data_IF_157014405060
#
_entry.id   IF_157014405060
#
_cell.length_a   1.000
_cell.length_b   1.000
_cell.length_c   1.000
_cell.angle_alpha   90.00
_cell.angle_beta   90.00
_cell.angle_gamma   90.00
#
_symmetry.space_group_name_H-M   'P 1'
#
loop_
_entity.id
_entity.type
_entity.pdbx_description
1 polymer ?
#
# COMPACT_ATOMS: atom_id res chain seq x y z
N UNK A 1 -3.22 17.54 -5.97
CA UNK A 1 -2.03 16.89 -4.81
C UNK A 1 -0.91 18.29 -4.41
N UNK A 2 -0.72 19.06 -3.39
CA UNK A 2 0.26 19.85 -3.10
C UNK A 2 1.28 19.52 -3.26
N UNK A 3 2.15 20.25 -4.66
CA UNK A 3 3.69 20.10 -4.73
C UNK A 3 4.97 19.65 -3.28
N UNK A 4 4.42 20.90 -2.29
CA UNK A 4 5.17 20.17 -1.11
C UNK A 4 4.48 18.91 -0.48
N UNK A 5 3.81 18.17 -0.62
CA UNK A 5 3.80 16.87 0.03
C UNK A 5 4.64 15.32 -0.84
N UNK A 6 4.36 15.34 -2.18
CA UNK A 6 5.21 15.45 -3.19
C UNK A 6 6.81 14.98 -2.77
N UNK A 7 7.20 16.54 -2.59
CA UNK A 7 8.52 17.03 -2.39
C UNK A 7 8.83 16.26 -0.88
N UNK A 8 7.91 16.33 -0.13
CA UNK A 8 8.24 15.53 1.65
C UNK A 8 8.59 14.08 1.11
N UNK A 9 7.58 13.38 0.35
CA UNK A 9 7.88 11.93 0.28
C UNK A 9 9.54 11.59 -0.41
N UNK A 10 9.15 12.38 -1.37
CA UNK A 10 10.45 12.24 -2.26
C UNK A 10 12.14 12.42 -1.37
N UNK A 11 11.99 13.59 -0.54
CA UNK A 11 12.83 13.43 0.37
C UNK A 11 13.07 12.10 1.57
N UNK A 12 12.00 11.78 1.89
CA UNK A 12 12.20 10.82 2.98
C UNK A 12 13.12 9.70 1.96
N UNK A 13 12.66 9.07 0.75
CA UNK A 13 13.60 7.91 -0.11
C UNK A 13 14.48 8.09 -0.02
N UNK A 14 15.49 10.08 -0.39
CA UNK A 14 16.52 10.31 -0.55
C UNK A 14 17.57 10.25 1.06
N UNK A 15 16.56 10.54 1.72
CA UNK A 15 17.51 10.45 3.11
C UNK A 15 17.42 9.13 4.00
N UNK A 16 16.83 8.17 3.14
CA UNK A 16 17.42 7.02 4.12
C UNK A 16 18.56 6.35 2.96
N UNK A 17 18.41 6.44 1.63
CA UNK A 17 19.91 6.17 0.93
C UNK A 17 20.72 6.82 1.30
N UNK A 18 20.99 8.24 2.02
CA UNK A 18 21.88 8.78 2.20
C UNK A 18 22.99 7.82 3.16
N UNK A 19 22.04 7.04 4.26
CA UNK A 19 22.62 6.31 5.38
C UNK A 19 23.25 4.91 5.20
N UNK A 20 22.92 4.63 4.29
CA UNK A 20 22.77 2.80 3.45
C UNK A 20 24.31 2.58 2.91
N UNK A 21 24.72 1.49 3.46
CA UNK A 21 26.22 0.77 2.78
C UNK A 21 25.63 0.21 1.42
N UNK A 22 24.29 -0.34 1.10
CA UNK A 22 23.68 -0.92 0.03
C UNK A 22 22.51 -0.49 0.03
N UNK A 23 21.83 -0.31 -1.55
CA UNK A 23 20.58 0.12 -1.48
C UNK A 23 20.13 -0.76 -2.91
N UNK A 24 19.21 -1.75 -2.93
CA UNK A 24 18.39 -2.40 -3.66
C UNK A 24 16.80 -1.44 -3.95
N UNK A 25 17.16 -1.56 -5.32
CA UNK A 25 15.48 -0.71 -6.00
C UNK A 25 14.81 -2.14 -6.37
N UNK A 26 13.72 -2.10 -6.30
CA UNK A 26 12.74 -2.85 -6.72
C UNK A 26 11.57 -2.17 -7.36
N UNK A 27 10.72 -2.64 -8.62
CA UNK A 27 9.85 -2.82 -9.33
C UNK A 27 8.96 -4.00 -9.65
N UNK A 28 7.59 -3.82 -9.27
CA UNK A 28 7.04 -5.02 -9.24
C UNK A 28 5.40 -4.40 -9.22
N UNK A 29 4.94 -5.51 -9.66
CA UNK A 29 3.01 -5.07 -9.87
C UNK A 29 2.81 -6.39 -9.73
N UNK A 30 1.35 -6.28 -9.15
CA UNK A 30 0.27 -7.33 -8.62
C UNK A 30 -0.81 -7.29 -8.89
N UNK A 31 -1.59 -8.10 -8.03
CA UNK A 31 -2.79 -8.43 -7.88
C UNK A 31 -3.71 -7.52 -6.25
N UNK A 32 -4.12 -7.19 -6.53
CA UNK A 32 -4.79 -6.97 -4.89
C UNK A 32 -5.99 -7.39 -4.67
N UNK A 33 -6.49 -8.26 -3.75
CA UNK A 33 -7.80 -8.96 -3.15
C UNK A 33 -8.19 -8.15 -1.53
N UNK A 34 -9.36 -7.68 -1.67
CA UNK A 34 -9.38 -6.96 0.05
C UNK A 34 -10.61 -7.74 0.79
N UNK A 35 -10.98 -7.78 2.19
CA UNK A 35 -11.66 -7.93 2.58
C UNK A 35 -12.13 -6.73 3.69
N UNK A 36 -13.43 -6.34 3.44
CA UNK A 36 -13.71 -5.01 4.23
C UNK A 36 -14.74 -5.09 4.93
N UNK A 37 -14.86 -4.63 6.21
CA UNK A 37 -15.60 -4.74 7.35
C UNK A 37 -15.82 -3.35 7.73
N UNK A 38 -16.91 -2.78 8.02
CA UNK A 38 -17.31 -1.21 8.59
C UNK A 38 -18.81 -1.27 8.96
N UNK A 39 -18.41 -0.65 9.69
CA UNK A 39 -20.26 -0.34 10.46
C UNK A 39 -20.46 1.49 10.84
N UNK A 40 -21.56 1.58 10.43
CA UNK A 40 -22.13 2.82 10.48
C UNK A 40 -23.87 2.56 11.29
N UNK A 41 -23.49 3.22 12.43
CA UNK A 41 -25.17 3.52 13.27
C UNK A 41 -25.73 2.13 13.58
N UNK A 42 -24.92 1.21 13.87
CA UNK A 42 -25.31 -0.36 14.44
C UNK A 42 -25.66 -1.11 12.63
N UNK A 43 -25.56 -0.74 11.32
CA UNK A 43 -25.54 -1.59 10.43
C UNK A 43 -24.02 -2.22 10.37
N UNK A 44 -23.62 -3.46 10.18
CA UNK A 44 -22.29 -3.83 9.57
C UNK A 44 -22.64 -4.29 7.97
N UNK A 45 -21.09 -3.65 7.31
CA UNK A 45 -21.33 -4.12 5.78
C UNK A 45 -19.88 -4.58 5.77
N UNK A 46 -19.91 -5.77 4.95
CA UNK A 46 -18.72 -6.67 4.23
C UNK A 46 -19.18 -6.81 2.84
N UNK A 47 -17.30 -6.39 2.43
CA UNK A 47 -17.69 -6.34 0.83
C UNK A 47 -16.31 -7.01 1.16
N UNK A 48 -16.17 -8.47 -0.17
CA UNK A 48 -14.78 -9.13 -0.35
C UNK A 48 -14.61 -9.19 -1.37
N UNK A 49 -13.04 -9.15 -2.12
CA UNK A 49 -13.17 -10.00 -3.65
C UNK A 49 -11.91 -9.01 -3.97
N UNK A 50 -11.41 -9.71 -5.37
CA UNK A 50 -10.42 -8.69 -6.40
C UNK A 50 -11.01 -7.39 -6.46
N UNK A 51 -9.91 -6.56 -6.47
CA UNK A 51 -10.40 -5.34 -6.14
C UNK A 51 -9.68 -4.54 -8.09
N UNK A 52 -8.31 -4.97 -8.27
CA UNK A 52 -7.54 -4.59 -9.34
C UNK A 52 -6.04 -4.49 -9.45
N UNK A 53 -5.48 -3.81 -10.10
CA UNK A 53 -3.80 -4.29 -10.34
C UNK A 53 -3.26 -3.11 -9.28
N UNK A 54 -2.24 -3.74 -9.27
CA UNK A 54 -1.43 -2.48 -7.89
C UNK A 54 0.46 -2.70 -8.64
N UNK A 55 0.66 -0.99 -9.38
CA UNK A 55 2.16 -1.47 -9.12
C UNK A 55 3.14 -0.07 -8.16
N UNK A 56 4.15 -1.19 -8.30
CA UNK A 56 5.09 -0.70 -6.46
C UNK A 56 6.44 0.05 -6.74
N UNK A 57 6.90 1.14 -6.44
CA UNK A 57 8.31 0.82 -6.59
C UNK A 57 8.77 0.66 -4.93
N UNK A 58 9.79 0.33 -4.84
CA UNK A 58 10.26 0.15 -3.28
C UNK A 58 11.75 0.15 -3.49
N UNK A 59 12.48 0.90 -2.01
CA UNK A 59 13.67 0.64 -2.04
C UNK A 59 14.02 -0.06 -0.60
N UNK A 60 15.21 -1.24 -0.08
CA UNK A 60 15.96 -1.68 0.95
C UNK A 60 17.55 -1.05 0.62
N UNK A 61 17.32 -0.29 1.72
CA UNK A 61 18.50 0.25 2.65
C UNK A 61 19.09 -0.44 3.96
N UNK A 62 20.31 -1.49 3.29
CA UNK A 62 21.02 -1.96 4.14
C UNK A 62 21.48 -1.67 5.48
N UNK A 63 21.76 -1.57 6.15
CA UNK A 63 22.86 -1.23 7.21
C UNK A 63 23.42 -2.10 8.20
N UNK A 64 24.66 -2.46 7.68
CA UNK A 64 25.74 -3.32 8.11
C UNK A 64 26.29 -3.92 7.09
N UNK A 65 27.26 -4.94 7.01
CA UNK A 65 28.04 -5.36 6.29
C UNK A 65 27.41 -7.01 5.72
N UNK A 66 26.80 -7.78 6.70
CA UNK A 66 26.62 -9.10 5.81
C UNK A 66 25.07 -8.84 5.19
N UNK A 67 23.95 -7.13 5.33
CA UNK A 67 22.99 -7.02 4.91
C UNK A 67 21.97 -7.64 5.01
N UNK A 68 21.70 -8.39 6.62
CA UNK A 68 20.67 -8.58 7.41
C UNK A 68 19.33 -8.05 7.98
N UNK A 69 19.90 -6.32 8.19
CA UNK A 69 18.48 -6.11 8.55
C UNK A 69 19.52 -4.39 7.81
N UNK A 70 17.98 -3.54 7.78
CA UNK A 70 17.91 -2.31 7.24
C UNK A 70 16.63 -1.71 7.39
N UNK A 71 15.93 -1.03 6.47
CA UNK A 71 14.77 -0.15 6.60
C UNK A 71 13.92 -0.23 4.94
N UNK A 72 12.88 -0.05 4.74
CA UNK A 72 12.00 -0.84 3.94
C UNK A 72 11.19 0.40 3.56
N UNK A 73 11.03 1.26 2.22
CA UNK A 73 10.53 1.89 1.90
C UNK A 73 9.21 1.55 0.48
N UNK A 74 8.19 2.32 0.06
CA UNK A 74 7.18 1.42 -0.48
C UNK A 74 6.10 2.80 -1.26
N UNK A 75 5.83 3.20 -2.37
CA UNK A 75 4.87 3.56 -3.17
C UNK A 75 4.08 3.34 -3.74
N UNK A 76 3.59 2.21 -3.93
CA UNK A 76 2.37 1.76 -4.89
C UNK A 76 1.49 2.64 -5.41
N UNK A 77 0.57 2.67 -6.15
CA UNK A 77 -0.38 2.97 -7.55
C UNK A 77 -1.07 2.11 -7.45
N UNK A 78 -2.62 1.95 -7.39
CA UNK A 78 -4.03 1.15 -7.97
C UNK A 78 -4.46 1.57 -8.28
N UNK A 79 -5.10 0.70 -9.07
CA UNK A 79 -5.79 0.30 -10.54
C UNK A 79 -7.06 -0.36 -10.38
N UNK A 80 -8.30 -0.39 -10.20
CA UNK A 80 -9.36 -1.22 -10.62
C UNK A 80 -10.70 -0.33 -10.17
N UNK A 81 -11.25 -1.25 -8.97
CA UNK A 81 -12.61 -0.67 -8.89
C UNK A 81 -12.48 0.58 -8.56
N UNK A 82 -11.24 1.34 -7.90
CA UNK A 82 -11.00 2.40 -7.32
C UNK A 82 -9.33 3.08 -8.31
N UNK A 83 -9.28 4.08 -7.60
CA UNK A 83 -7.85 4.56 -7.86
C UNK A 83 -7.52 4.50 -6.91
N UNK A 84 -5.90 4.31 -6.52
CA UNK A 84 -5.10 4.77 -5.14
C UNK A 84 -3.72 4.83 -5.33
N UNK A 85 -3.12 5.21 -4.24
CA UNK A 85 -1.72 5.56 -4.01
C UNK A 85 -1.43 5.03 -2.70
N UNK A 86 0.02 4.40 -2.11
CA UNK A 86 0.25 3.74 -0.99
C UNK A 86 1.48 4.36 -0.55
N UNK A 87 2.08 4.50 0.53
CA UNK A 87 2.83 4.76 1.12
C UNK A 87 2.83 3.56 2.06
N UNK A 88 4.50 2.93 2.21
CA UNK A 88 5.12 1.82 3.17
C UNK A 88 6.08 2.10 3.49
N UNK A 89 6.34 2.25 4.64
CA UNK A 89 7.72 2.04 6.01
C UNK A 89 7.90 1.24 6.62
N UNK A 90 8.92 0.44 6.95
CA UNK A 90 9.23 -0.60 8.00
C UNK A 90 11.13 -0.81 8.00
N UNK A 91 11.32 -1.70 8.74
CA UNK A 91 12.50 -2.33 9.61
C UNK A 91 12.66 -3.96 7.90
N UNK A 92 13.87 -3.75 7.83
CA UNK A 92 13.53 -5.14 6.87
C UNK A 92 14.90 -6.13 7.29
N UNK A 93 14.67 -7.22 7.21
CA UNK A 93 14.69 -8.21 7.67
C UNK A 93 15.47 -9.49 6.18
N UNK A 94 16.52 -9.35 6.37
CA UNK A 94 16.71 -10.18 5.34
C UNK A 94 17.66 -11.47 5.29
N UNK A 95 17.67 -12.71 4.45
CA UNK A 95 18.22 -14.15 4.95
C UNK A 95 18.18 -14.16 3.86
N UNK A 96 19.62 -14.47 2.96
CA UNK A 96 20.32 -15.80 2.24
C UNK A 96 20.77 -16.92 2.65
N UNK A 97 20.09 -17.80 2.24
CA UNK A 97 19.95 -19.27 2.46
C UNK A 97 20.93 -19.80 1.40
N UNK A 98 21.03 -19.58 -0.12
CA UNK A 98 22.29 -19.90 -0.75
C UNK A 98 22.22 -18.73 -2.10
N UNK A 99 22.96 -18.84 -2.65
CA UNK A 99 23.38 -17.64 -3.70
C UNK A 99 22.38 -17.50 -5.05
N UNK A 100 21.56 -18.40 -4.88
CA UNK A 100 20.46 -18.05 -5.92
C UNK A 100 19.01 -17.81 -5.40
N UNK A 101 19.37 -17.86 -3.97
CA UNK A 101 17.47 -17.61 -3.02
C UNK A 101 17.84 -16.33 -2.48
N UNK A 102 17.46 -15.56 -1.72
CA UNK A 102 17.34 -14.21 -0.81
C UNK A 102 15.80 -14.29 -0.41
N UNK A 103 15.29 -14.25 0.79
CA UNK A 103 14.44 -13.80 1.23
C UNK A 103 14.07 -12.72 2.28
N UNK A 104 13.40 -11.75 2.08
CA UNK A 104 13.24 -10.31 2.86
C UNK A 104 11.51 -10.20 3.05
N UNK A 105 11.64 -10.59 5.18
CA UNK A 105 10.81 -10.01 5.40
C UNK A 105 10.70 -8.46 5.68
N UNK A 106 9.50 -7.29 5.38
CA UNK A 106 9.49 -6.44 5.83
C UNK A 106 8.23 -5.99 6.86
N UNK A 107 8.27 -5.84 7.73
CA UNK A 107 6.54 -5.47 8.74
C UNK A 107 6.71 -3.38 7.86
N UNK A 108 5.82 -2.74 8.00
CA UNK A 108 5.55 -1.43 7.85
C UNK A 108 4.56 -1.20 8.30
N UNK A 109 4.16 -0.07 8.43
CA UNK A 109 3.24 1.20 8.50
C UNK A 109 2.43 1.56 7.25
N UNK A 110 1.84 2.07 6.69
CA UNK A 110 1.30 2.58 5.82
C UNK A 110 0.06 3.47 5.77
N UNK A 111 0.06 4.29 5.05
CA UNK A 111 -0.64 5.61 4.71
C UNK A 111 -1.42 5.03 3.05
N UNK A 112 -2.58 4.87 3.10
CA UNK A 112 -3.14 4.89 1.92
C UNK A 112 -3.86 6.58 1.58
N UNK A 113 -4.75 6.31 0.31
CA UNK A 113 -5.39 7.12 -0.34
C UNK A 113 -6.04 6.88 -1.22
N UNK A 114 -7.55 6.67 -1.48
CA UNK A 114 -8.11 5.94 -2.22
C UNK A 114 -8.99 6.79 -2.87
N UNK A 115 -9.70 6.90 -4.28
CA UNK A 115 -10.63 7.83 -4.94
C UNK A 115 -11.44 6.24 -5.55
N UNK A 116 -12.98 6.88 -5.14
CA UNK A 116 -13.50 6.31 -6.01
C UNK A 116 -15.00 7.08 -6.86
N UNK A 117 -15.10 6.74 -8.35
CA UNK A 117 -15.75 8.10 -8.76
C UNK A 117 -17.11 7.47 -9.23
N UNK A 118 -18.22 8.03 -8.77
CA UNK A 118 -19.66 7.83 -9.26
C UNK A 118 -19.95 7.02 -8.57
N UNK A 119 -20.01 6.80 -7.45
CA UNK A 119 -20.42 5.84 -6.22
C UNK A 119 -21.97 5.99 -6.12
N UNK A 120 -22.69 5.09 -5.74
CA UNK A 120 -24.13 4.98 -5.43
C UNK A 120 -24.03 5.66 -4.09
N UNK A 121 -24.75 6.50 -4.11
CA UNK A 121 -25.36 6.87 -2.71
C UNK A 121 -26.51 6.08 -1.65
N UNK A 122 -26.93 5.69 -2.22
CA UNK A 122 -27.66 4.36 -1.75
C UNK A 122 -26.87 3.22 -1.10
N UNK A 123 -26.14 3.13 -1.33
CA UNK A 123 -24.48 2.03 -0.70
C UNK A 123 -24.16 2.58 1.00
N UNK A 124 -24.73 3.83 0.77
CA UNK A 124 -24.31 4.63 2.56
C UNK A 124 -25.53 4.13 3.06
N UNK A 125 -26.64 3.98 3.55
CA UNK A 125 -27.88 3.56 4.17
C UNK A 125 -28.63 5.20 4.34
N UNK A 126 -27.79 6.42 3.86
CA UNK A 126 -28.59 7.62 3.91
C UNK A 126 -29.59 8.09 3.14
N UNK A 127 -30.48 7.24 3.28
CA UNK A 127 -31.58 8.07 2.21
C UNK A 127 -32.04 9.47 1.67
N UNK A 128 -31.38 10.45 3.40
CA UNK A 128 -31.72 11.73 3.13
C UNK A 128 -30.51 12.58 2.13
N UNK A 129 -29.61 11.73 1.57
CA UNK A 129 -28.78 12.80 0.65
C UNK A 129 -29.47 12.31 -1.01
N UNK A 130 -30.65 11.25 -1.28
CA UNK A 130 -31.71 11.33 -2.41
C UNK A 130 -30.69 10.13 -3.63
N UNK A 131 -31.50 10.23 -4.79
CA UNK A 131 -30.36 9.40 -5.46
C UNK A 131 -29.60 10.08 -6.77
N UNK A 132 -28.26 9.84 -6.39
CA UNK A 132 -27.43 10.94 -7.40
C UNK A 132 -25.67 9.77 -7.07
N UNK A 133 -24.89 10.11 -7.86
CA UNK A 133 -23.72 9.73 -7.69
C UNK A 133 -22.76 10.74 -6.75
N UNK A 134 -21.84 9.73 -6.01
CA UNK A 134 -21.27 10.81 -5.50
C UNK A 134 -19.33 10.36 -5.53
N UNK A 135 -18.56 11.06 -5.46
CA UNK A 135 -17.25 11.31 -5.56
C UNK A 135 -16.92 10.58 -3.82
N UNK A 136 -16.03 9.68 -3.76
CA UNK A 136 -15.61 9.27 -2.67
C UNK A 136 -14.19 9.33 -2.31
N UNK A 137 -13.43 9.96 -1.42
CA UNK A 137 -12.02 9.91 -1.14
C UNK A 137 -11.84 9.54 0.29
N UNK A 138 -10.81 8.33 0.20
CA UNK A 138 -10.62 7.54 1.27
C UNK A 138 -8.87 8.08 1.92
N UNK A 139 -8.85 8.01 3.18
CA UNK A 139 -7.27 8.27 3.71
C UNK A 139 -7.26 6.95 4.51
N UNK A 140 -6.82 6.59 4.70
CA UNK A 140 -6.22 4.68 5.04
C UNK A 140 -4.84 4.65 6.40
N UNK A 141 -4.68 4.16 7.01
CA UNK A 141 -3.43 4.09 7.91
C UNK A 141 -3.65 2.49 8.64
N UNK A 142 -2.55 2.18 8.54
CA UNK A 142 -2.45 0.69 8.63
C UNK A 142 -1.40 -0.04 8.99
N UNK A 143 -0.57 -1.16 9.17
CA UNK A 143 0.02 -1.94 9.28
C UNK A 143 0.32 -3.00 8.18
N UNK A 144 1.55 -3.74 8.00
CA UNK A 144 1.63 -5.34 7.05
C UNK A 144 2.90 -5.86 7.33
N UNK A 145 2.94 -6.30 6.58
CA UNK A 145 4.59 -7.18 5.64
C UNK A 145 4.19 -7.87 4.88
N UNK A 146 5.22 -7.69 3.81
CA UNK A 146 5.84 -7.41 2.17
C UNK A 146 7.02 -8.54 2.39
N UNK A 147 6.47 -9.95 1.89
CA UNK A 147 7.79 -11.12 1.77
C UNK A 147 7.73 -10.81 0.19
N UNK A 148 9.60 -10.63 0.43
CA UNK A 148 10.06 -11.07 -0.77
C UNK A 148 11.21 -12.93 -1.01
N UNK A 149 11.00 -12.82 -2.30
CA UNK A 149 11.59 -13.74 -2.90
C UNK A 149 12.81 -13.18 -4.07
N UNK A 150 13.57 -13.01 -4.00
CA UNK A 150 14.68 -12.79 -5.06
C UNK A 150 15.56 -14.17 -5.52
N UNK A 151 15.51 -14.23 -6.89
CA UNK A 151 15.80 -14.91 -7.16
C UNK A 151 17.55 -14.80 -8.16
N UNK A 152 18.27 -15.46 -7.83
CA UNK A 152 19.82 -15.26 -8.44
C UNK A 152 20.09 -13.63 -8.01
N UNK A 153 20.09 -14.05 -7.16
CA UNK A 153 20.86 -12.83 -5.97
C UNK A 153 22.09 -12.01 -6.06
N UNK A 154 22.69 -12.69 -7.28
CA UNK A 154 24.27 -12.37 -7.37
C UNK A 154 24.13 -11.88 -8.64
N UNK A 155 23.54 -11.69 -9.11
CA UNK A 155 23.00 -10.79 -10.12
C UNK A 155 22.63 -9.37 -10.11
N UNK A 156 23.15 -8.30 -10.81
CA UNK A 156 22.68 -7.04 -11.11
C UNK A 156 20.93 -6.77 -11.07
N UNK A 157 20.92 -7.20 -11.64
CA UNK A 157 19.11 -7.72 -11.73
C UNK A 157 18.89 -8.65 -11.50
N UNK A 158 17.87 -8.72 -10.45
CA UNK A 158 16.98 -10.08 -10.09
C UNK A 158 15.53 -10.50 -10.33
N UNK A 159 15.36 -11.41 -10.56
CA UNK A 159 13.49 -11.76 -10.54
C UNK A 159 13.34 -11.37 -9.31
N UNK A 160 12.23 -10.99 -8.90
CA UNK A 160 11.43 -11.61 -7.71
C UNK A 160 9.89 -11.82 -7.69
N UNK A 161 9.72 -12.12 -7.03
CA UNK A 161 7.96 -12.71 -6.66
C UNK A 161 8.15 -12.23 -4.86
N UNK A 162 6.37 -11.94 -4.70
CA UNK A 162 6.27 -11.78 -3.15
C UNK A 162 4.77 -11.57 -2.93
N UNK A 163 4.54 -11.76 -2.08
CA UNK A 163 3.08 -11.49 -1.29
C UNK A 163 3.28 -10.01 -0.43
N UNK A 164 2.32 -9.33 -0.09
CA UNK A 164 2.18 -8.43 0.54
C UNK A 164 0.80 -8.73 1.36
N UNK A 165 0.65 -8.35 2.49
CA UNK A 165 -0.08 -8.52 3.44
C UNK A 165 -0.73 -7.42 4.52
N UNK A 166 -2.17 -6.87 4.53
CA UNK A 166 -1.58 -5.91 5.15
C UNK A 166 -3.19 -5.89 6.01
N UNK A 167 -3.27 -4.63 6.82
CA UNK A 167 -4.35 -4.39 7.68
C UNK A 167 -4.21 -2.88 7.87
N UNK A 168 -5.35 -2.09 7.29
CA UNK A 168 -6.61 -1.14 7.84
C UNK A 168 -7.14 -0.61 8.89
N UNK A 169 -6.84 0.21 10.06
CA UNK A 169 -7.58 -0.21 10.64
C UNK A 169 -8.03 1.14 11.50
N UNK A 170 -7.71 1.98 10.59
CA UNK A 170 -8.11 3.49 10.75
C UNK A 170 -8.64 4.30 8.87
N UNK A 171 -10.07 4.69 9.00
CA UNK A 171 -10.35 5.11 7.80
C UNK A 171 -10.89 6.72 7.68
N UNK A 172 -10.43 7.51 7.23
CA UNK A 172 -11.13 8.70 6.96
C UNK A 172 -11.86 9.06 5.33
N UNK A 173 -12.82 9.00 5.47
CA UNK A 173 -14.11 8.90 4.34
C UNK A 173 -14.60 10.23 3.89
N UNK A 174 -14.67 11.16 2.87
CA UNK A 174 -14.80 12.12 2.64
C UNK A 174 -15.89 12.05 1.31
N UNK A 175 -16.99 12.22 0.82
CA UNK A 175 -18.08 11.86 0.03
C UNK A 175 -18.28 13.25 -0.58
N UNK A 176 -18.01 13.49 -2.00
CA UNK A 176 -18.88 14.88 -1.99
C UNK A 176 -19.96 14.54 -3.28
N UNK A 177 -20.55 15.60 -3.07
CA UNK A 177 -22.12 15.06 -3.48
C UNK A 177 -22.27 16.60 -4.17
N UNK A 178 -22.74 17.12 -5.19
CA UNK A 178 -23.03 18.16 -6.10
C UNK A 178 -21.95 19.16 -5.19
N UNK A 179 -20.44 19.42 -5.30
CA UNK A 179 -19.54 19.95 -4.97
C UNK A 179 -19.83 20.36 -3.50
N UNK A 180 -20.75 19.69 -2.57
CA UNK A 180 -20.81 19.39 -1.16
C UNK A 180 -19.79 18.30 -0.54
N UNK A 181 -18.53 18.45 0.15
CA UNK A 181 -18.04 17.61 0.73
C UNK A 181 -18.84 17.00 2.31
N UNK A 182 -19.15 16.13 2.26
CA UNK A 182 -19.57 15.46 3.49
C UNK A 182 -18.51 14.27 4.44
N UNK A 183 -18.55 14.13 5.17
CA UNK A 183 -17.56 13.44 6.30
C UNK A 183 -18.41 12.31 6.42
N UNK A 184 -17.91 11.28 6.22
CA UNK A 184 -18.71 9.61 6.72
C UNK A 184 -17.60 9.27 8.12
N UNK A 185 -18.24 8.63 9.08
CA UNK A 185 -17.26 8.38 10.52
C UNK A 185 -18.13 6.94 10.92
N UNK A 186 -16.74 6.45 10.75
CA UNK A 186 -17.02 4.42 10.85
C UNK A 186 -17.06 4.55 12.54
N UNK A 187 -17.87 3.52 12.55
CA UNK A 187 -17.69 3.40 14.03
C UNK A 187 -16.47 2.35 14.47
N UNK A 188 -16.65 1.23 13.89
CA UNK A 188 -15.77 0.20 13.36
C UNK A 188 -15.21 0.08 11.92
N UNK A 189 -13.86 -0.03 11.67
CA UNK A 189 -13.30 0.05 10.42
C UNK A 189 -12.14 -1.00 10.40
N UNK A 190 -12.13 -2.35 9.46
CA UNK A 190 -11.33 -3.07 9.63
C UNK A 190 -11.25 -3.34 7.84
N UNK A 191 -10.00 -3.38 7.12
CA UNK A 191 -9.49 -2.97 5.72
C UNK A 191 -8.65 -4.67 5.72
N UNK A 192 -8.48 -6.04 5.57
CA UNK A 192 -7.97 -6.71 4.90
C UNK A 192 -7.11 -6.86 3.67
N UNK A 193 -5.58 -6.48 3.47
CA UNK A 193 -5.60 -6.37 1.97
C UNK A 193 -4.62 -7.79 1.91
N UNK A 194 -4.37 -8.36 0.33
CA UNK A 194 -3.77 -9.50 0.33
C UNK A 194 -3.00 -8.86 -1.01
N UNK A 195 -1.51 -9.15 -1.63
CA UNK A 195 -1.05 -8.81 -3.13
C UNK A 195 -0.10 -9.55 -3.16
N UNK A 196 -0.49 -10.71 -4.29
CA UNK A 196 0.56 -11.50 -4.55
C UNK A 196 1.14 -10.50 -5.82
N UNK A 197 2.63 -10.73 -6.18
CA UNK A 197 3.17 -9.73 -7.01
C UNK A 197 4.45 -10.40 -7.47
N UNK A 198 4.88 -9.98 -8.85
CA UNK A 198 5.93 -10.22 -9.35
C UNK A 198 6.74 -8.83 -9.78
N UNK A 199 8.12 -8.75 -10.14
CA UNK A 199 8.85 -7.71 -10.62
C UNK A 199 10.39 -8.01 -10.73
N UNK A 200 11.38 -7.47 -10.49
CA UNK A 200 12.47 -6.95 -10.68
C UNK A 200 12.84 -6.25 -9.65
N UNK A 201 14.55 -6.66 -9.12
CA UNK A 201 15.32 -6.13 -7.82
C UNK A 201 16.59 -5.24 -8.93
N UNK A 202 16.58 -4.04 -8.81
CA UNK A 202 18.45 -3.83 -8.66
C UNK A 202 19.29 -3.57 -8.02
N UNK A 203 20.35 -4.46 -7.91
CA UNK A 203 21.14 -3.97 -6.77
C UNK A 203 22.32 -3.55 -7.30
N UNK A 204 22.38 -2.20 -6.32
CA UNK A 204 23.11 -0.88 -6.60
C UNK A 204 24.32 -0.91 -5.32
#
# INVERSE_FOLDING_TARGET
MNKKCFFGIAALFFFSAAFAKKSDVQLFSGLFFTDFEYSVSDNRFFDSGFRGGEFSVSNFNFFGEENHFGFFERLSFQAGDFFGAEFAAGPAFCAAPNDFLRIQASPFFRLGFEFEKNQNIEKYGRTSFGTGSADEYRILLGAGTTVFFFLMQSRRVSPLLGIDFSVSFFCRDFVDIDGALYYLDYENFLLLKFSPFIGVSFNL
#
